data_IF_286738387770
#
_entry.id   IF_286738387770
#
_cell.length_a   1.000
_cell.length_b   1.000
_cell.length_c   1.000
_cell.angle_alpha   90.00
_cell.angle_beta   90.00
_cell.angle_gamma   90.00
#
_symmetry.space_group_name_H-M   'P 1'
#
loop_
_entity.id
_entity.type
_entity.pdbx_description
1 polymer ?
#
# COMPACT_ATOMS: atom_id res chain seq x y z
N UNK A 1 -8.13 -9.54 -10.60
CA UNK A 1 -9.01 -8.37 -10.81
C UNK A 1 -8.25 -6.97 -10.75
N UNK A 2 -7.94 -6.37 -12.22
CA UNK A 2 -7.33 -5.23 -12.15
C UNK A 2 -8.28 -3.69 -12.30
N UNK A 3 -8.39 -2.65 -11.61
CA UNK A 3 -9.37 -1.57 -12.02
C UNK A 3 -8.20 -0.37 -12.67
N UNK A 4 -9.31 0.24 -13.92
CA UNK A 4 -8.14 1.37 -14.32
C UNK A 4 -9.14 2.62 -13.84
N UNK A 5 -8.60 3.30 -12.98
CA UNK A 5 -8.82 4.32 -12.16
C UNK A 5 -9.60 5.33 -12.92
N UNK A 6 -8.33 5.70 -14.16
CA UNK A 6 -8.88 6.62 -14.70
C UNK A 6 -10.45 6.46 -15.62
N UNK A 7 -10.55 5.61 -16.46
CA UNK A 7 -11.68 5.14 -17.35
C UNK A 7 -12.63 3.96 -16.52
N UNK A 8 -12.22 3.63 -15.67
CA UNK A 8 -13.50 2.97 -14.51
C UNK A 8 -13.45 1.62 -15.43
N UNK A 9 -12.22 1.04 -15.99
CA UNK A 9 -12.54 -0.13 -16.36
C UNK A 9 -11.94 -1.26 -15.54
N UNK A 10 -12.63 -2.52 -16.10
CA UNK A 10 -12.40 -3.47 -15.04
C UNK A 10 -11.66 -4.57 -16.01
N UNK A 11 -10.74 -5.54 -15.54
CA UNK A 11 -10.47 -6.76 -16.47
C UNK A 11 -10.29 -7.51 -14.72
N UNK A 12 -10.98 -8.41 -15.73
CA UNK A 12 -11.24 -10.02 -14.64
C UNK A 12 -10.30 -10.34 -14.68
N UNK A 13 -9.17 -11.29 -13.53
CA UNK A 13 -8.73 -12.75 -14.13
C UNK A 13 -9.67 -13.94 -13.75
N UNK A 14 -9.06 -14.94 -13.82
CA UNK A 14 -9.52 -16.01 -13.80
C UNK A 14 -10.17 -16.13 -11.89
N UNK A 15 -11.48 -16.61 -12.00
CA UNK A 15 -11.87 -16.69 -10.57
C UNK A 15 -11.20 -17.94 -9.66
N UNK A 16 -11.21 -17.47 -8.14
CA UNK A 16 -10.08 -18.44 -7.44
C UNK A 16 -11.33 -19.15 -6.39
N UNK A 17 -11.66 -19.99 -6.31
CA UNK A 17 -12.38 -20.71 -4.98
C UNK A 17 -12.06 -20.09 -3.79
N UNK A 18 -12.91 -20.17 -2.91
CA UNK A 18 -12.77 -19.62 -1.45
C UNK A 18 -12.13 -20.61 -0.74
N UNK A 19 -10.96 -20.25 -0.09
CA UNK A 19 -9.99 -20.75 0.60
C UNK A 19 -9.92 -19.78 1.87
N UNK A 20 -9.75 -20.53 3.16
CA UNK A 20 -9.77 -20.15 4.49
C UNK A 20 -7.97 -19.30 5.10
N UNK A 21 -7.46 -19.57 4.22
CA UNK A 21 -6.40 -18.69 4.39
C UNK A 21 -6.16 -16.84 3.66
N UNK A 22 -7.66 -16.83 2.98
CA UNK A 22 -8.77 -15.45 1.97
C UNK A 22 -8.69 -14.78 3.29
N UNK A 23 -9.78 -15.25 4.71
CA UNK A 23 -9.56 -14.37 5.74
C UNK A 23 -8.46 -14.42 6.84
N UNK A 24 -7.10 -14.67 6.64
CA UNK A 24 -5.49 -14.32 7.09
C UNK A 24 -5.34 -13.17 6.46
N UNK A 25 -5.46 -13.29 4.93
CA UNK A 25 -5.12 -12.42 4.40
C UNK A 25 -5.95 -10.87 4.06
N UNK A 26 -6.97 -10.99 4.65
CA UNK A 26 -8.05 -10.30 4.24
C UNK A 26 -7.64 -8.81 4.79
N UNK A 27 -8.43 -7.92 4.65
CA UNK A 27 -8.32 -6.59 5.16
C UNK A 27 -9.30 -5.45 5.60
N UNK A 28 -9.70 -5.23 6.95
CA UNK A 28 -10.70 -4.46 7.62
C UNK A 28 -10.43 -3.50 6.47
N UNK A 29 -11.19 -2.76 5.79
CA UNK A 29 -10.64 -1.44 5.29
C UNK A 29 -11.01 -0.24 6.09
N UNK A 30 -12.06 -0.54 6.95
CA UNK A 30 -12.74 0.72 7.80
C UNK A 30 -11.10 0.61 9.25
N UNK A 31 -10.48 -0.16 9.50
CA UNK A 31 -9.45 -0.29 10.27
C UNK A 31 -8.05 0.29 9.90
N UNK A 32 -8.15 0.71 8.74
CA UNK A 32 -6.56 1.05 7.99
C UNK A 32 -6.93 2.41 7.52
N UNK A 33 -5.49 3.24 7.63
CA UNK A 33 -5.38 4.90 7.29
C UNK A 33 -5.98 4.72 5.51
N UNK A 34 -6.98 5.71 5.31
CA UNK A 34 -6.56 6.35 3.91
C UNK A 34 -5.38 6.09 3.24
N UNK A 35 -5.17 5.70 1.93
CA UNK A 35 -3.98 5.71 1.22
C UNK A 35 -3.51 6.86 1.28
N UNK A 36 -4.14 8.56 1.53
CA UNK A 36 -3.35 9.58 0.97
C UNK A 36 -2.69 9.75 2.69
N UNK A 37 -2.99 9.63 3.24
CA UNK A 37 -2.62 9.68 4.52
C UNK A 37 -1.48 9.04 4.87
N UNK A 38 -1.59 7.63 4.72
CA UNK A 38 -0.07 6.82 4.53
C UNK A 38 0.96 6.95 3.59
N UNK A 39 0.48 7.48 2.55
CA UNK A 39 1.58 8.21 1.66
C UNK A 39 1.73 9.22 2.29
N UNK A 40 1.33 10.58 2.75
CA UNK A 40 1.80 11.65 3.47
C UNK A 40 2.82 11.35 4.61
N UNK A 41 2.35 9.97 5.52
CA UNK A 41 3.17 9.67 6.73
C UNK A 41 4.30 9.31 6.29
N UNK A 42 4.30 8.60 5.34
CA UNK A 42 5.93 7.93 4.32
C UNK A 42 6.68 8.82 4.19
N UNK A 43 5.64 9.70 3.11
CA UNK A 43 6.93 11.34 2.51
C UNK A 43 7.71 11.80 3.75
N UNK A 44 7.15 12.29 4.92
CA UNK A 44 7.74 12.20 6.10
C UNK A 44 8.81 11.61 6.48
N UNK A 45 9.10 10.12 6.44
CA UNK A 45 9.74 9.61 6.63
C UNK A 45 11.20 9.45 5.72
N UNK A 46 10.88 10.20 4.61
CA UNK A 46 12.31 9.91 3.48
C UNK A 46 13.25 11.02 3.83
N UNK A 47 12.61 12.18 4.81
CA UNK A 47 13.08 13.46 4.69
C UNK A 47 13.24 14.39 4.30
N UNK A 48 12.58 14.50 3.02
CA UNK A 48 12.18 15.48 2.43
C UNK A 48 13.62 14.92 1.45
N UNK A 49 13.76 13.72 0.81
CA UNK A 49 14.54 13.11 -0.16
C UNK A 49 13.59 12.87 -1.50
N UNK A 50 12.36 12.32 -1.27
CA UNK A 50 11.51 11.73 -2.41
C UNK A 50 11.08 13.14 -3.13
N UNK A 51 11.02 12.84 -4.52
CA UNK A 51 10.09 13.82 -5.23
C UNK A 51 9.04 13.55 -6.19
N UNK A 52 8.61 12.65 -6.02
CA UNK A 52 7.63 11.88 -6.79
C UNK A 52 7.46 10.52 -6.16
N UNK A 53 5.86 9.89 -6.21
CA UNK A 53 5.39 8.51 -5.76
C UNK A 53 5.61 7.38 -7.24
N UNK A 54 6.10 6.19 -6.96
CA UNK A 54 5.88 5.19 -8.02
C UNK A 54 4.89 4.01 -7.86
N UNK A 55 4.72 3.90 -6.94
CA UNK A 55 3.40 3.14 -6.06
C UNK A 55 3.21 3.13 -4.46
N UNK A 56 2.15 2.61 -4.14
CA UNK A 56 2.35 2.41 -2.81
C UNK A 56 0.77 0.79 -2.92
N UNK A 57 0.95 0.04 -1.82
CA UNK A 57 0.10 -1.21 -1.57
C UNK A 57 0.03 -1.41 -0.23
N UNK A 58 -1.14 -2.01 0.05
CA UNK A 58 -1.45 -2.49 1.15
C UNK A 58 -1.65 -4.36 1.52
N UNK A 59 -0.89 -4.97 2.12
CA UNK A 59 -1.29 -6.28 2.20
C UNK A 59 -1.60 -6.44 3.85
N UNK A 60 -1.79 -7.80 4.39
CA UNK A 60 -2.18 -8.75 5.31
C UNK A 60 -0.68 -9.03 5.77
N UNK A 61 -0.21 -9.09 6.34
CA UNK A 61 0.85 -9.52 6.97
C UNK A 61 1.01 -10.32 8.46
N UNK A 62 0.30 -11.43 8.37
CA UNK A 62 0.27 -12.61 9.93
C UNK A 62 -1.13 -11.75 10.77
N UNK A 63 -1.71 -10.86 10.22
CA UNK A 63 -2.68 -10.48 10.92
C UNK A 63 -2.46 -9.12 11.49
N UNK A 64 -1.40 -8.21 10.40
CA UNK A 64 -1.12 -6.97 10.64
C UNK A 64 -1.26 -6.18 9.02
N UNK A 65 -1.87 -5.69 9.26
CA UNK A 65 -1.90 -4.74 8.20
C UNK A 65 -1.18 -3.73 7.87
N UNK A 66 0.23 -3.91 6.45
CA UNK A 66 0.91 -3.65 6.17
C UNK A 66 0.85 -2.31 5.04
N UNK A 67 1.35 -0.75 4.85
CA UNK A 67 1.72 -0.47 3.67
C UNK A 67 2.97 -0.56 3.49
N UNK A 68 3.18 -0.37 2.01
CA UNK A 68 4.37 -0.41 1.26
C UNK A 68 4.11 1.09 0.74
N UNK A 69 5.12 1.61 0.31
CA UNK A 69 5.00 3.05 -0.04
C UNK A 69 5.95 3.25 -1.24
N UNK A 70 6.59 3.09 -2.54
CA UNK A 70 7.80 3.26 -3.00
C UNK A 70 8.05 4.65 -3.57
N UNK A 71 8.34 5.72 -3.49
CA UNK A 71 8.76 7.07 -3.92
C UNK A 71 10.32 6.39 -5.04
N UNK A 72 10.76 7.46 -5.49
CA UNK A 72 11.68 7.87 -6.33
C UNK A 72 12.22 9.68 -5.36
N UNK A 73 13.86 9.53 -5.72
CA UNK A 73 14.09 11.09 -5.53
C UNK A 73 14.41 11.60 -7.05
N UNK A 74 15.03 12.64 -7.18
CA UNK A 74 16.04 13.88 -7.59
C UNK A 74 16.79 12.72 -8.69
N UNK A 75 17.30 11.87 -8.60
CA UNK A 75 18.03 11.12 -9.26
C UNK A 75 17.26 10.00 -10.03
N UNK A 76 16.05 9.71 -9.77
CA UNK A 76 15.18 8.23 -10.14
C UNK A 76 15.48 7.06 -9.09
N UNK A 77 16.46 7.39 -8.24
CA UNK A 77 16.37 6.22 -7.00
C UNK A 77 15.03 5.71 -6.18
N UNK A 78 15.00 4.77 -5.98
CA UNK A 78 14.05 4.00 -5.40
C UNK A 78 14.12 4.21 -4.19
N UNK A 79 12.85 4.90 -3.13
CA UNK A 79 13.15 4.79 -1.62
C UNK A 79 11.29 4.77 -1.40
N UNK A 80 11.85 3.14 -0.70
CA UNK A 80 10.64 2.38 0.25
C UNK A 80 10.67 2.33 1.10
N UNK A 81 9.07 2.98 1.77
CA UNK A 81 8.81 3.22 3.62
C UNK A 81 7.61 2.32 3.64
N UNK A 82 7.90 1.17 4.73
CA UNK A 82 7.18 0.35 4.75
C UNK A 82 6.61 1.04 6.50
N UNK A 83 5.05 1.16 6.61
CA UNK A 83 3.82 1.58 7.54
C UNK A 83 3.29 0.33 7.91
N UNK A 84 3.33 0.59 9.99
CA UNK A 84 2.03 -0.23 10.18
C UNK A 84 0.71 0.61 9.50
N UNK A 85 -0.14 -0.24 8.73
CA UNK A 85 -1.23 0.58 8.44
C UNK A 85 -2.70 0.94 8.89
N UNK A 86 -2.59 0.84 10.47
CA UNK A 86 -3.61 1.38 11.11
C UNK A 86 -3.21 2.49 11.82
N UNK A 87 -1.40 2.54 12.05
CA UNK A 87 -0.95 3.98 12.60
C UNK A 87 -0.10 4.71 11.57
N UNK A 88 -0.02 4.17 10.80
CA UNK A 88 0.91 5.39 9.94
C UNK A 88 2.86 4.96 10.48
N UNK A 89 2.98 4.70 11.88
CA UNK A 89 4.14 4.87 12.31
C UNK A 89 5.05 3.52 11.16
N UNK A 90 6.51 3.73 11.10
CA UNK A 90 7.22 2.95 10.41
C UNK A 90 7.56 1.37 10.90
N UNK A 91 7.69 0.91 10.12
CA UNK A 91 7.32 -0.47 10.71
C UNK A 91 9.45 -1.05 10.34
N UNK A 92 9.93 -0.68 11.86
CA UNK A 92 11.35 -1.36 11.79
C UNK A 92 11.80 -2.75 11.34
#
# INVERSE_FOLDING_TARGET
MTLDVASGNVTEGTPKAYDASMEASAIDAGTVLPPHVAINAAFAQTGNVATGINSWSVANQNGKPIYTVEFHDAQNKPVSIVLDAKTGMAVK
#
